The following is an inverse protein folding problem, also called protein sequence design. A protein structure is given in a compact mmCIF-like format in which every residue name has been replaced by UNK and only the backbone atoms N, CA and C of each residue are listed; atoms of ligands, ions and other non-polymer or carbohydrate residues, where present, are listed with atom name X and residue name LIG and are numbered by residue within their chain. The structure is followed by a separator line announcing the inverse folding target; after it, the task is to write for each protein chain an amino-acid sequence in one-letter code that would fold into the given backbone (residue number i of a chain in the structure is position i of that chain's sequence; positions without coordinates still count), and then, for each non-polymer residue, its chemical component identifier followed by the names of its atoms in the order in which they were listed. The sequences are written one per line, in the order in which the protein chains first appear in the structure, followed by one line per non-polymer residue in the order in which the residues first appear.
data_IF_952510301284
#
_entry.id   IF_952510301284
#
_cell.length_a   1.000
_cell.length_b   1.000
_cell.length_c   1.000
_cell.angle_alpha   90.00
_cell.angle_beta   90.00
_cell.angle_gamma   90.00
#
_symmetry.space_group_name_H-M   'P 1'
#
loop_
_entity.id
_entity.type
_entity.pdbx_description
1 polymer ?
#
# COMPACT_ATOMS: atom_id res chain seq x y z
N UNK A 1 -4.70 3.41 -10.21
CA UNK A 1 -3.70 2.32 -10.20
C UNK A 1 -3.81 0.99 -8.92
N UNK A 2 -3.53 -0.02 -9.67
CA UNK A 2 -4.12 -1.33 -9.11
C UNK A 2 -2.74 -1.34 -8.30
N UNK A 3 -2.92 -1.95 -7.19
CA UNK A 3 -2.22 -3.08 -6.27
C UNK A 3 -2.97 -4.17 -5.67
N UNK A 4 -2.02 -4.94 -5.94
CA UNK A 4 -2.62 -6.59 -5.87
C UNK A 4 -1.53 -7.01 -4.41
N UNK A 5 -2.30 -7.00 -2.86
CA UNK A 5 -1.89 -7.67 -2.11
C UNK A 5 -2.27 -8.89 -1.95
N UNK A 6 -1.16 -9.63 -2.30
CA UNK A 6 -1.46 -11.56 -2.10
C UNK A 6 -2.78 -12.03 -2.98
N UNK A 7 -3.39 -11.36 -3.61
CA UNK A 7 -4.70 -11.50 -4.32
C UNK A 7 -5.72 -10.80 -3.92
N UNK A 8 -5.63 -9.95 -2.86
CA UNK A 8 -6.79 -8.87 -2.66
C UNK A 8 -5.97 -7.58 -3.70
N UNK A 9 -6.77 -6.72 -4.65
CA UNK A 9 -6.77 -6.02 -5.07
C UNK A 9 -7.52 -4.68 -4.51
N UNK A 10 -6.50 -3.52 -4.73
CA UNK A 10 -7.06 -2.36 -4.31
C UNK A 10 -6.39 -1.24 -5.84
N UNK A 11 -7.80 -0.43 -5.62
CA UNK A 11 -7.45 0.67 -6.74
C UNK A 11 -7.29 1.74 -6.13
N UNK A 12 -6.41 3.00 -6.52
CA UNK A 12 -6.61 4.19 -6.03
C UNK A 12 -6.08 5.03 -7.10
N UNK A 13 -5.69 6.33 -7.46
CA UNK A 13 -5.12 6.99 -8.33
C UNK A 13 -3.98 7.80 -7.71
N UNK A 14 -3.23 7.48 -9.01
CA UNK A 14 -1.63 8.16 -8.98
C UNK A 14 -1.16 9.31 -7.96
N UNK A 15 -2.00 10.05 -7.68
CA UNK A 15 -2.21 11.53 -6.93
C UNK A 15 -2.67 11.27 -5.71
N UNK A 16 -3.17 10.23 -4.92
CA UNK A 16 -3.25 9.51 -3.87
C UNK A 16 -1.85 9.14 -3.09
N UNK A 17 -0.95 8.30 -4.23
CA UNK A 17 0.11 7.89 -3.67
C UNK A 17 0.98 8.76 -3.29
N UNK A 18 1.33 10.23 -4.36
CA UNK A 18 2.68 11.01 -4.59
C UNK A 18 2.13 11.89 -3.38
N UNK A 19 0.99 11.86 -2.32
CA UNK A 19 1.10 12.86 -1.56
C UNK A 19 2.30 12.59 -0.29
N UNK A 20 3.03 11.30 -0.30
CA UNK A 20 3.65 11.17 0.65
C UNK A 20 4.79 10.51 -0.46
N UNK A 21 5.80 11.13 -1.33
CA UNK A 21 6.67 10.94 -2.31
C UNK A 21 7.46 9.86 -1.81
N UNK A 22 7.69 10.35 -0.38
CA UNK A 22 9.04 9.41 0.29
C UNK A 22 8.41 8.04 0.84
N UNK A 23 7.65 7.50 0.14
CA UNK A 23 7.32 6.36 1.20
C UNK A 23 7.53 5.77 -0.51
N UNK A 24 7.62 3.95 -0.02
CA UNK A 24 7.28 3.09 -1.05
C UNK A 24 6.78 3.55 -2.43
N UNK A 25 5.36 3.31 -2.01
CA UNK A 25 3.92 3.37 -3.05
C UNK A 25 3.70 5.21 -3.34
N UNK A 26 4.40 5.80 -2.45
CA UNK A 26 4.39 7.89 -3.37
C UNK A 26 5.87 7.54 -4.24
N UNK A 27 6.75 6.86 -3.91
CA UNK A 27 7.93 7.11 -5.31
C UNK A 27 7.69 6.43 -6.19
N UNK A 28 7.92 7.05 -7.36
CA UNK A 28 7.56 6.10 -9.14
C UNK A 28 8.42 5.19 -9.09
N UNK A 29 9.73 5.61 -8.61
CA UNK A 29 10.95 4.49 -9.33
C UNK A 29 11.05 3.48 -8.35
N UNK A 30 10.53 3.51 -6.90
CA UNK A 30 10.82 2.06 -5.80
C UNK A 30 9.82 1.93 -5.72
N UNK A 31 8.70 2.11 -6.44
CA UNK A 31 7.62 0.62 -6.80
C UNK A 31 7.23 0.10 -7.91
N UNK A 32 7.80 0.84 -8.99
CA UNK A 32 8.42 -0.09 -10.61
C UNK A 32 9.07 -1.26 -10.31
N UNK A 33 9.53 -1.32 -9.10
CA UNK A 33 10.23 -2.84 -8.93
C UNK A 33 9.55 -3.94 -8.57
N UNK A 34 7.85 -3.11 -8.43
CA UNK A 34 6.95 -4.22 -7.98
C UNK A 34 5.91 -4.20 -9.02
N UNK A 35 6.03 -4.27 -10.00
CA UNK A 35 4.98 -3.83 -11.20
C UNK A 35 5.01 -5.29 -12.08
N UNK A 36 4.02 -5.75 -12.12
CA UNK A 36 3.75 -7.29 -13.04
C UNK A 36 2.99 -6.52 -14.31
N UNK A 37 4.14 -6.41 -15.21
CA UNK A 37 3.87 -6.48 -16.87
C UNK A 37 2.54 -7.17 -17.19
N UNK A 38 2.54 -8.72 -16.83
CA UNK A 38 1.56 -9.50 -17.17
C UNK A 38 -0.07 -9.22 -17.00
N UNK A 39 0.32 -8.62 -15.53
CA UNK A 39 -1.15 -8.50 -15.31
C UNK A 39 -1.56 -6.94 -14.81
N UNK A 40 -0.70 -6.25 -15.24
CA UNK A 40 -0.82 -4.89 -15.49
C UNK A 40 -1.05 -3.77 -13.91
N UNK A 41 -0.43 -4.70 -12.63
CA UNK A 41 -0.75 -4.08 -11.84
C UNK A 41 0.44 -4.47 -10.85
N UNK A 42 0.51 -3.26 -9.56
CA UNK A 42 1.60 -3.50 -8.74
C UNK A 42 1.57 -4.79 -7.37
N UNK A 43 2.31 -5.61 -7.48
CA UNK A 43 1.99 -7.18 -6.98
C UNK A 43 2.97 -7.06 -5.25
N UNK A 44 2.11 -7.14 -3.92
CA UNK A 44 3.04 -7.66 -2.75
C UNK A 44 2.90 -8.84 -2.03
N UNK A 45 3.63 -9.35 -1.85
CA UNK A 45 3.32 -10.55 -0.58
C UNK A 45 3.52 -10.49 0.23
N UNK A 46 2.49 -9.67 0.98
CA UNK A 46 2.08 -9.09 1.95
C UNK A 46 0.88 -9.13 2.39
N UNK A 47 0.90 -8.27 4.06
CA UNK A 47 -0.44 -8.87 4.32
C UNK A 47 -1.80 -8.25 4.15
N UNK A 48 -2.66 -8.73 3.64
CA UNK A 48 -4.11 -8.32 2.96
C UNK A 48 -4.49 -6.69 3.61
N UNK A 49 -5.10 -7.59 5.29
CA UNK A 49 -5.69 -6.70 5.85
C UNK A 49 -5.13 -5.81 6.74
N UNK A 50 -3.68 -5.23 6.62
CA UNK A 50 -3.27 -4.64 6.97
C UNK A 50 -3.26 -3.48 5.84
N UNK A 51 -3.19 -3.94 4.59
CA UNK A 51 -3.41 -2.96 3.60
C UNK A 51 -4.34 -1.88 3.53
N UNK A 52 -5.20 -1.99 4.21
CA UNK A 52 -6.40 -1.00 4.03
C UNK A 52 -6.34 0.38 4.84
N UNK A 53 -5.68 0.16 6.01
CA UNK A 53 -5.06 1.16 6.54
C UNK A 53 -3.64 1.89 6.04
N UNK A 54 -3.06 0.97 5.39
CA UNK A 54 -1.76 1.60 4.74
C UNK A 54 -2.49 2.69 3.49
N UNK A 55 -3.42 2.32 2.95
CA UNK A 55 -4.03 2.70 1.39
C UNK A 55 -5.23 4.27 2.39
N UNK A 56 -5.13 3.96 3.32
CA UNK A 56 -5.73 5.30 3.96
C UNK A 56 -5.47 6.74 4.32
N UNK A 57 -3.87 5.91 4.87
CA UNK A 57 -2.92 6.88 5.09
C UNK A 57 -2.46 7.75 4.16
N UNK A 58 -2.88 7.28 2.74
CA UNK A 58 -2.14 8.13 1.47
C UNK A 58 -3.61 8.84 1.60
N UNK A 59 -5.06 8.39 1.56
CA UNK A 59 -6.02 9.26 1.11
C UNK A 59 -6.36 10.03 2.02
N UNK A 60 -6.05 10.19 3.42
CA UNK A 60 -6.14 10.78 4.40
C UNK A 60 -5.68 11.46 4.97
N UNK A 61 -4.18 11.64 4.05
CA UNK A 61 -2.98 12.81 3.98
C UNK A 61 -2.20 12.66 4.93
N UNK A 62 -1.88 11.31 6.14
CA UNK A 62 -1.50 11.07 6.89
C UNK A 62 -1.73 10.37 7.76
N UNK A 63 -3.07 10.09 8.55
CA UNK A 63 -3.57 9.53 9.35
C UNK A 63 -3.62 7.59 9.12
N UNK A 64 -2.60 7.15 10.12
CA UNK A 64 -2.24 6.03 10.21
C UNK A 64 -3.06 5.04 11.05
N UNK A 65 -4.16 4.02 11.43
CA UNK A 65 -4.73 3.68 12.45
C UNK A 65 -5.06 2.15 12.10
N UNK A 66 -4.10 1.75 13.13
CA UNK A 66 -4.47 0.16 13.06
C UNK A 66 -5.51 -0.31 13.37
N UNK A 67 -6.03 -1.44 12.32
CA UNK A 67 -7.21 -1.68 12.43
C UNK A 67 -7.20 -2.83 13.70
N UNK A 68 -8.50 -2.81 14.39
CA UNK A 68 -8.61 -3.35 15.64
C UNK A 68 -8.43 -4.98 15.94
N UNK A 69 -8.53 -5.37 14.56
CA UNK A 69 -8.42 -6.99 13.92
C UNK A 69 -7.20 -7.67 14.04
N UNK A 70 -5.95 -6.79 13.84
CA UNK A 70 -4.86 -6.85 13.64
C UNK A 70 -3.44 -6.47 14.58
N UNK A 71 -2.76 -7.56 15.05
CA UNK A 71 -1.91 -7.14 15.83
C UNK A 71 -0.72 -6.21 15.66
N UNK A 72 -0.51 -5.34 16.95
CA UNK A 72 0.32 -4.18 16.73
C UNK A 72 2.00 -5.10 15.75
N UNK A 73 1.95 -5.76 16.64
CA UNK A 73 3.28 -6.59 15.54
C UNK A 73 3.15 -6.47 14.26
N UNK A 74 2.03 -7.19 13.60
CA UNK A 74 1.96 -7.48 12.56
C UNK A 74 2.06 -5.97 11.87
N UNK A 75 0.80 -5.33 12.15
CA UNK A 75 0.87 -3.54 11.65
C UNK A 75 2.19 -3.10 11.87
N UNK A 76 3.56 -3.40 12.71
CA UNK A 76 4.65 -2.42 12.94
C UNK A 76 5.31 -3.07 11.60
N UNK A 77 5.41 -3.81 11.54
CA UNK A 77 6.06 -4.86 10.21
C UNK A 77 5.42 -4.66 8.59
N UNK A 78 4.08 -3.77 8.67
CA UNK A 78 4.02 -3.43 7.67
C UNK A 78 4.28 -1.74 7.40
N UNK A 79 4.47 -1.36 8.35
CA UNK A 79 4.84 0.14 8.63
C UNK A 79 6.22 0.57 8.21
N UNK A 80 7.43 -0.35 8.44
CA UNK A 80 8.91 -0.24 8.29
C UNK A 80 9.15 0.06 6.71
#
# INVERSE_FOLDING_TARGET
VIINVSGLRFETRASTLQRHPETLLGDKKRRAEYFDYMNNEYFFERHRSSFEAILYFYQSRGRLTRPEHISAEIFLEEIK
#
